data_IF_922422875667
#
_entry.id   IF_922422875667
#
_cell.length_a   1.000
_cell.length_b   1.000
_cell.length_c   1.000
_cell.angle_alpha   90.00
_cell.angle_beta   90.00
_cell.angle_gamma   90.00
#
_symmetry.space_group_name_H-M   'P 1'
#
loop_
_entity.id
_entity.type
_entity.pdbx_description
1 polymer ?
#
# COMPACT_ATOMS: atom_id res chain seq x y z
N UNK A 1 -2.06 21.99 10.60
CA UNK A 1 -1.56 20.45 10.51
C UNK A 1 -1.95 20.13 9.75
N UNK A 2 -1.21 19.67 8.69
CA UNK A 2 -0.91 19.03 7.37
C UNK A 2 -1.52 17.42 7.86
N UNK A 3 -3.13 16.70 7.43
CA UNK A 3 -3.67 15.51 6.91
C UNK A 3 -4.01 15.84 5.81
N UNK A 4 -3.69 14.27 5.18
CA UNK A 4 -4.40 14.06 3.88
C UNK A 4 -5.10 12.73 4.22
N UNK A 5 -6.23 12.42 3.73
CA UNK A 5 -7.15 11.44 4.11
C UNK A 5 -7.47 11.00 2.51
N UNK A 6 -7.11 9.40 2.60
CA UNK A 6 -7.44 9.02 1.35
C UNK A 6 -8.47 7.64 1.07
N UNK A 7 -9.19 6.94 0.25
CA UNK A 7 -9.61 5.89 0.28
C UNK A 7 -9.38 4.99 -1.44
N UNK A 8 -9.22 4.29 -0.98
CA UNK A 8 -8.58 2.97 -1.87
C UNK A 8 -9.64 1.80 -1.83
N UNK A 9 -9.75 1.09 -2.79
CA UNK A 9 -10.45 -0.21 -2.93
C UNK A 9 -9.79 -1.32 -3.25
N UNK A 10 -9.86 -2.55 -3.08
CA UNK A 10 -9.61 -3.71 -3.07
C UNK A 10 -10.09 -4.11 -4.30
N UNK A 11 -9.40 -5.16 -5.07
CA UNK A 11 -9.64 -5.64 -6.31
C UNK A 11 -9.78 -7.07 -6.29
N UNK A 12 -10.32 -8.12 -7.20
CA UNK A 12 -10.24 -9.16 -7.45
C UNK A 12 -9.73 -8.99 -8.63
N UNK A 13 -8.72 -10.17 -9.27
CA UNK A 13 -8.37 -10.48 -10.30
C UNK A 13 -8.57 -11.66 -11.32
N UNK A 14 -9.24 -11.17 -12.05
CA UNK A 14 -9.81 -12.29 -13.02
C UNK A 14 -8.96 -12.97 -14.19
N UNK A 15 -7.91 -12.49 -14.48
CA UNK A 15 -6.63 -13.50 -14.57
C UNK A 15 -5.49 -12.75 -13.71
N UNK A 16 -5.51 -14.25 -13.24
CA UNK A 16 -4.37 -14.55 -11.66
C UNK A 16 -2.92 -13.46 -11.70
N UNK A 17 -2.58 -12.58 -10.97
CA UNK A 17 -0.92 -12.57 -10.76
C UNK A 17 -0.29 -13.68 -10.21
N UNK A 18 0.19 -14.39 -10.89
CA UNK A 18 1.22 -15.58 -9.90
C UNK A 18 2.34 -15.98 -10.17
N UNK A 19 3.44 -16.03 -9.33
CA UNK A 19 4.79 -15.99 -9.86
C UNK A 19 5.61 -14.59 -9.69
N UNK A 20 6.68 -14.66 -9.39
CA UNK A 20 7.73 -13.48 -9.80
C UNK A 20 8.74 -13.80 -10.30
N UNK A 21 9.15 -12.92 -10.96
CA UNK A 21 10.64 -13.16 -12.15
C UNK A 21 11.59 -12.31 -11.19
N UNK A 22 10.95 -11.28 -10.54
CA UNK A 22 12.36 -10.42 -9.76
C UNK A 22 11.71 -10.44 -8.48
N UNK A 23 11.93 -11.00 -7.31
CA UNK A 23 11.52 -11.03 -5.81
C UNK A 23 11.62 -9.81 -5.24
N UNK A 24 12.29 -8.95 -5.53
CA UNK A 24 13.16 -7.56 -4.97
C UNK A 24 12.59 -6.42 -5.35
N UNK A 25 11.92 -6.51 -6.87
CA UNK A 25 11.19 -5.39 -7.04
C UNK A 25 10.21 -5.35 -7.13
N UNK A 26 9.21 -7.14 -6.92
CA UNK A 26 7.76 -7.48 -7.23
C UNK A 26 7.82 -7.19 -8.62
N UNK A 27 8.54 -8.02 -9.63
CA UNK A 27 8.16 -7.93 -10.58
C UNK A 27 7.58 -9.17 -11.13
N UNK A 28 6.36 -8.98 -11.99
CA UNK A 28 5.57 -10.31 -11.91
C UNK A 28 6.04 -11.52 -13.05
N UNK A 29 6.11 -12.90 -12.73
CA UNK A 29 6.01 -13.50 -14.24
C UNK A 29 4.66 -13.45 -15.09
N UNK A 30 4.07 -12.78 -15.32
CA UNK A 30 2.74 -12.60 -15.51
C UNK A 30 1.78 -11.42 -15.60
N UNK A 31 1.32 -10.90 -16.76
CA UNK A 31 0.46 -9.60 -16.58
C UNK A 31 -0.56 -10.29 -15.88
N UNK A 32 -1.43 -9.50 -15.27
CA UNK A 32 -3.04 -9.62 -14.46
C UNK A 32 -3.78 -8.47 -14.63
N UNK A 33 -5.12 -9.33 -14.83
CA UNK A 33 -5.93 -8.57 -14.95
C UNK A 33 -7.12 -8.24 -14.21
N UNK A 34 -7.87 -7.18 -13.69
CA UNK A 34 -8.62 -7.21 -12.08
C UNK A 34 -9.56 -6.14 -12.08
N UNK A 35 -10.80 -6.29 -11.57
CA UNK A 35 -11.99 -5.57 -11.40
C UNK A 35 -11.34 -4.91 -9.92
N UNK A 36 -12.00 -3.85 -9.62
CA UNK A 36 -12.23 -3.09 -8.43
C UNK A 36 -13.51 -3.20 -7.94
N UNK A 37 -13.55 -3.31 -6.23
CA UNK A 37 -14.80 -3.63 -5.50
C UNK A 37 -15.20 -2.38 -4.80
N UNK A 38 -15.65 -1.68 -5.83
CA UNK A 38 -16.46 -0.08 -5.24
C UNK A 38 -17.22 -0.08 -3.91
N UNK A 39 -17.65 -1.05 -3.47
CA UNK A 39 -18.51 -1.64 -1.69
C UNK A 39 -17.10 -1.73 -0.52
N UNK A 40 -16.33 -1.82 -0.98
CA UNK A 40 -15.11 -2.20 0.15
C UNK A 40 -14.10 -0.95 0.04
N UNK A 41 -13.57 -0.69 1.14
CA UNK A 41 -12.90 0.40 1.33
C UNK A 41 -11.71 0.09 2.37
N UNK A 42 -10.40 0.88 2.18
CA UNK A 42 -9.96 0.51 2.91
C UNK A 42 -9.19 2.91 2.74
N UNK A 43 -9.95 3.23 4.15
CA UNK A 43 -9.04 4.92 4.70
C UNK A 43 -8.26 4.22 5.05
N UNK A 44 -6.95 5.57 4.71
CA UNK A 44 -5.35 5.83 4.92
C UNK A 44 -5.64 7.05 5.37
N UNK A 45 -5.08 7.64 6.48
CA UNK A 45 -4.98 9.30 6.39
C UNK A 45 -3.26 9.06 6.97
N UNK A 46 -2.61 9.93 6.46
CA UNK A 46 -1.67 10.43 7.02
C UNK A 46 -1.55 11.76 7.83
N UNK A 47 -0.58 12.12 8.74
CA UNK A 47 0.07 13.19 9.21
C UNK A 47 1.51 13.55 9.69
N UNK A 48 1.81 14.23 9.50
CA UNK A 48 3.03 14.51 10.23
C UNK A 48 3.72 14.47 11.54
N UNK A 49 4.22 13.80 12.21
CA UNK A 49 4.59 13.82 13.56
C UNK A 49 6.04 13.71 13.55
N UNK A 50 6.39 14.08 15.16
CA UNK A 50 7.81 14.35 15.57
C UNK A 50 8.61 12.93 15.44
N UNK A 51 7.57 11.74 15.20
CA UNK A 51 8.54 10.20 15.10
C UNK A 51 7.28 9.69 14.37
N UNK A 52 7.75 8.54 13.21
CA UNK A 52 7.00 7.81 12.81
C UNK A 52 5.98 7.15 13.39
N UNK A 53 4.95 6.36 13.29
CA UNK A 53 3.68 5.38 13.75
C UNK A 53 2.73 5.45 12.60
N UNK A 54 3.07 3.80 12.90
CA UNK A 54 1.75 3.02 11.66
C UNK A 54 0.96 2.21 12.79
N UNK A 55 -0.52 2.89 12.26
CA UNK A 55 -2.01 2.20 13.38
C UNK A 55 -2.63 1.55 12.30
N UNK A 56 -2.71 0.16 12.28
CA UNK A 56 -3.99 -0.75 11.49
C UNK A 56 -4.90 -0.72 12.13
N UNK A 57 -6.14 -0.77 11.66
CA UNK A 57 -7.62 -0.73 12.79
C UNK A 57 -7.88 -0.12 13.96
N UNK A 58 -7.00 1.15 14.35
CA UNK A 58 -7.17 1.90 15.85
C UNK A 58 -5.47 0.99 16.61
N UNK A 59 -4.60 0.22 16.11
CA UNK A 59 -3.82 -0.32 16.64
C UNK A 59 -2.62 0.07 16.23
N UNK A 60 -1.31 0.02 17.10
CA UNK A 60 -0.24 1.05 16.86
C UNK A 60 0.19 -0.63 16.56
N UNK A 61 1.38 -0.86 15.03
CA UNK A 61 1.98 -1.86 15.21
C UNK A 61 3.38 -1.52 14.61
N UNK A 62 3.89 -2.28 14.16
CA UNK A 62 5.18 -1.95 14.10
C UNK A 62 5.28 -1.66 12.12
N UNK A 63 6.07 -0.70 11.90
CA UNK A 63 6.33 -0.04 10.27
C UNK A 63 6.96 -1.15 9.26
N UNK A 64 5.80 -2.21 9.00
CA UNK A 64 6.73 -2.44 7.46
C UNK A 64 7.37 -2.04 6.94
N UNK A 65 8.62 -3.17 6.48
CA UNK A 65 9.40 -2.34 5.77
C UNK A 65 8.89 -2.18 4.55
N UNK A 66 8.16 -2.60 3.55
CA UNK A 66 7.70 -2.34 2.31
C UNK A 66 6.85 -0.80 2.28
N UNK A 67 6.41 -0.45 3.56
CA UNK A 67 6.06 0.97 3.53
C UNK A 67 7.20 1.97 3.91
N UNK A 68 8.48 1.52 4.86
CA UNK A 68 9.24 2.29 4.95
C UNK A 68 10.11 2.93 3.63
N UNK A 69 10.57 1.90 2.81
CA UNK A 69 11.24 1.78 1.19
C UNK A 69 9.90 2.62 0.68
N UNK A 70 9.14 2.64 0.68
CA UNK A 70 7.74 3.25 -0.44
C UNK A 70 7.79 5.45 0.10
N UNK A 71 7.92 5.09 1.37
CA UNK A 71 8.23 6.11 1.62
C UNK A 71 9.85 7.12 1.51
N UNK A 72 10.68 6.48 1.61
CA UNK A 72 11.59 6.88 1.08
C UNK A 72 12.32 7.35 -0.16
N UNK A 73 11.66 6.36 -1.33
CA UNK A 73 11.38 6.58 -2.88
C UNK A 73 11.18 7.74 -3.08
N UNK A 74 9.44 7.95 -2.40
CA UNK A 74 8.69 9.24 -2.63
C UNK A 74 9.48 10.53 -1.98
N UNK A 75 10.11 10.58 -1.05
CA UNK A 75 11.45 11.93 -0.50
C UNK A 75 12.14 12.29 -1.52
N UNK A 76 12.43 10.90 -2.88
CA UNK A 76 13.23 11.27 -3.35
C UNK A 76 12.82 11.76 -4.98
N UNK A 77 11.34 12.03 -5.35
CA UNK A 77 10.78 12.66 -6.38
C UNK A 77 10.89 14.29 -5.70
#
# INVERSE_FOLDING_TARGET
>A
MNKFTTTSHPNIAIIKYWGKDNIDLNIPSNSSISFPLTKLITTTTIEYSEVDKFILNNKQEEIPLRIKVSFQNLEKL
#
